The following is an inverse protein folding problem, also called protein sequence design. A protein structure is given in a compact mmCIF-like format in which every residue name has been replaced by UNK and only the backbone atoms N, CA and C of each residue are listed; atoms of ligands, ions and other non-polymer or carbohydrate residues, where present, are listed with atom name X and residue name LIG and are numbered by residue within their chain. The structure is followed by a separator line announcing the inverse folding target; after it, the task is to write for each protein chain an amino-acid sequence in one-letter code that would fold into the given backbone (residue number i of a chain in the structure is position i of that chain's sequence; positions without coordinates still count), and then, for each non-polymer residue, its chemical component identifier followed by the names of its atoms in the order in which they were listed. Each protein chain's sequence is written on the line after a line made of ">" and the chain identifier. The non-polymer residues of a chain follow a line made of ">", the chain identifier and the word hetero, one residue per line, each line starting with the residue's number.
data_IF_745985222880
#
_entry.id   IF_745985222880
#
_cell.length_a   1.000
_cell.length_b   1.000
_cell.length_c   1.000
_cell.angle_alpha   90.00
_cell.angle_beta   90.00
_cell.angle_gamma   90.00
#
_symmetry.space_group_name_H-M   'P 1'
#
loop_
_entity.id
_entity.type
_entity.pdbx_description
1 polymer ?
#
# COMPACT_ATOMS: atom_id res chain seq x y z
N UNK A 1 6.33 1.79 -21.83
CA UNK A 1 4.83 2.26 -21.34
C UNK A 1 5.12 2.19 -20.09
N UNK A 2 5.92 3.40 -19.52
CA UNK A 2 6.00 3.62 -18.29
C UNK A 2 4.52 3.62 -17.12
N UNK A 3 4.76 2.96 -15.90
CA UNK A 3 3.80 2.70 -15.10
C UNK A 3 3.12 4.17 -14.71
N UNK A 4 1.87 4.22 -15.23
CA UNK A 4 1.26 5.52 -14.61
C UNK A 4 1.39 5.67 -12.99
N UNK A 5 2.01 7.23 -13.02
CA UNK A 5 2.35 7.09 -11.28
C UNK A 5 0.96 6.72 -10.54
N UNK A 6 0.96 6.75 -9.17
CA UNK A 6 0.07 6.19 -8.52
C UNK A 6 -0.50 7.03 -7.94
N UNK A 7 -2.04 7.09 -7.64
CA UNK A 7 -2.99 8.00 -7.42
C UNK A 7 -3.93 7.26 -6.41
N UNK A 8 -4.65 8.93 -5.87
CA UNK A 8 -5.59 8.38 -4.45
C UNK A 8 -6.38 7.08 -4.99
N UNK A 9 -6.92 7.20 -6.09
CA UNK A 9 -8.17 5.79 -6.71
C UNK A 9 -7.22 3.98 -6.44
N UNK A 10 -6.22 4.42 -6.59
CA UNK A 10 -5.22 2.94 -6.21
C UNK A 10 -4.85 2.61 -4.45
N UNK A 11 -5.47 4.14 -3.74
CA UNK A 11 -5.81 3.40 -2.33
C UNK A 11 -6.80 3.14 -2.50
N UNK A 12 -7.98 3.80 -3.03
CA UNK A 12 -8.99 3.15 -2.56
C UNK A 12 -9.89 1.98 -3.40
N UNK A 13 -8.86 1.23 -4.18
CA UNK A 13 -8.69 -0.13 -4.85
C UNK A 13 -8.43 -1.18 -4.12
N UNK A 14 -7.49 -0.44 -2.56
CA UNK A 14 -7.05 -1.72 -1.83
C UNK A 14 -8.15 -2.42 -0.63
N UNK A 15 -7.64 -3.37 -0.41
CA UNK A 15 -8.37 -4.11 0.43
C UNK A 15 -8.40 -3.23 2.05
N UNK A 16 -9.48 -3.18 2.73
CA UNK A 16 -9.92 -2.88 4.50
C UNK A 16 -8.91 -3.11 5.13
N UNK A 17 -8.03 -3.96 5.00
CA UNK A 17 -6.85 -4.40 6.31
C UNK A 17 -5.67 -4.16 5.72
N UNK A 18 -4.82 -3.54 4.61
CA UNK A 18 -3.78 -3.07 4.10
C UNK A 18 -4.07 -1.79 4.55
N UNK A 19 -2.76 -1.11 4.69
CA UNK A 19 -2.29 0.22 4.47
C UNK A 19 -1.75 0.19 3.05
N UNK A 20 -2.06 1.03 2.78
CA UNK A 20 -1.66 2.36 1.30
C UNK A 20 -1.11 3.32 1.48
N UNK A 21 0.37 3.60 0.62
CA UNK A 21 0.84 4.80 0.77
C UNK A 21 1.43 4.97 -0.31
N UNK A 22 1.04 6.25 -0.83
CA UNK A 22 2.01 6.99 -2.31
C UNK A 22 2.99 7.52 -1.72
N UNK A 23 4.36 7.18 -2.38
CA UNK A 23 5.61 7.46 -2.16
C UNK A 23 6.67 7.53 -3.69
N UNK A 24 6.62 9.00 -3.69
CA UNK A 24 7.26 9.20 -5.07
C UNK A 24 6.63 8.95 -6.38
N UNK A 25 5.31 8.65 -6.35
CA UNK A 25 4.15 8.30 -7.49
C UNK A 25 4.60 6.89 -7.83
N UNK A 26 4.31 6.03 -6.56
CA UNK A 26 4.74 4.88 -6.23
C UNK A 26 3.65 4.46 -5.41
N UNK A 27 2.89 3.60 -5.66
CA UNK A 27 1.70 3.10 -4.54
C UNK A 27 3.08 1.59 -3.75
N UNK A 28 2.91 1.51 -2.46
CA UNK A 28 3.28 0.64 -1.49
C UNK A 28 2.41 0.00 -0.42
N UNK A 29 1.76 -0.96 -0.62
CA UNK A 29 1.08 -1.77 -0.05
C UNK A 29 1.87 -2.35 1.19
N UNK A 30 1.49 -2.15 2.55
CA UNK A 30 1.90 -2.67 3.77
C UNK A 30 0.50 -3.54 4.19
N UNK A 31 0.73 -5.45 3.80
CA UNK A 31 -0.11 -6.41 4.38
C UNK A 31 -0.14 -5.97 6.09
N UNK A 32 -1.22 -6.65 6.73
CA UNK A 32 -1.55 -6.88 8.11
C UNK A 32 -0.07 -7.77 8.62
N UNK A 33 0.37 -6.91 9.50
CA UNK A 33 1.87 -7.49 10.28
C UNK A 33 1.45 -8.79 10.53
N UNK A 34 2.36 -10.00 10.69
CA UNK A 34 2.72 -11.05 10.88
C UNK A 34 2.96 -11.15 12.43
N UNK A 35 2.55 -12.27 12.99
CA UNK A 35 2.57 -12.21 14.57
C UNK A 35 4.21 -11.87 15.21
N UNK A 36 5.26 -11.98 14.38
CA UNK A 36 6.53 -11.48 15.24
C UNK A 36 6.82 -10.14 14.71
N UNK A 37 6.00 -9.29 13.57
CA UNK A 37 6.24 -8.23 13.62
C UNK A 37 5.53 -7.16 14.89
N UNK A 38 4.16 -7.49 14.73
CA UNK A 38 3.31 -7.21 15.59
C UNK A 38 3.39 -7.62 17.08
N UNK A 39 4.31 -8.23 17.48
CA UNK A 39 4.80 -8.59 18.90
C UNK A 39 6.53 -7.77 19.06
N UNK A 40 6.76 -7.42 18.06
CA UNK A 40 8.33 -6.28 18.22
C UNK A 40 8.27 -5.08 18.84
#
# INVERSE_FOLDING_TARGET
>A
MGKKPATYADLEALPEHVVGEIVAGELYASPRPAMRHALA
#
